data_IF_993978899102
#
_entry.id   IF_993978899102
#
_cell.length_a   1.000
_cell.length_b   1.000
_cell.length_c   1.000
_cell.angle_alpha   90.00
_cell.angle_beta   90.00
_cell.angle_gamma   90.00
#
_symmetry.space_group_name_H-M   'P 1'
#
loop_
_entity.id
_entity.type
_entity.pdbx_description
1 polymer ?
#
# COMPACT_ATOMS: atom_id res chain seq x y z
N UNK A 1 16.02 -0.79 -11.62
CA UNK A 1 14.75 -1.17 -11.22
C UNK A 1 13.72 -0.43 -12.72
N UNK A 2 13.93 1.29 -13.03
CA UNK A 2 13.47 1.98 -14.34
C UNK A 2 13.43 0.94 -15.21
N UNK A 3 14.43 0.54 -15.63
CA UNK A 3 15.14 0.24 -17.04
C UNK A 3 13.86 -1.01 -17.59
N UNK A 4 13.71 -2.28 -16.47
CA UNK A 4 12.29 -3.17 -16.37
C UNK A 4 11.10 -2.29 -16.81
N UNK A 5 10.83 -1.13 -16.12
CA UNK A 5 9.39 -0.46 -16.80
C UNK A 5 9.45 -0.18 -18.25
N UNK A 6 10.39 0.42 -18.81
CA UNK A 6 10.40 0.81 -20.17
C UNK A 6 9.78 -0.03 -20.85
N UNK A 7 10.28 -1.40 -20.45
CA UNK A 7 10.00 -2.48 -21.74
C UNK A 7 8.64 -3.09 -21.61
N UNK A 8 7.90 -2.43 -20.69
CA UNK A 8 6.18 -2.85 -20.80
C UNK A 8 5.29 -1.94 -21.18
N UNK A 9 5.74 -0.87 -22.11
CA UNK A 9 4.76 0.03 -22.91
C UNK A 9 5.54 0.32 -24.33
N UNK A 10 4.90 0.43 -25.43
CA UNK A 10 5.33 1.14 -26.64
C UNK A 10 6.20 2.56 -26.41
N UNK A 11 7.04 2.49 -27.44
CA UNK A 11 7.62 4.14 -27.29
C UNK A 11 6.92 5.04 -27.24
N UNK A 12 7.65 6.04 -26.48
CA UNK A 12 6.81 7.46 -26.50
C UNK A 12 5.07 6.91 -25.13
N UNK A 13 4.96 6.31 -24.64
CA UNK A 13 3.51 5.34 -24.48
C UNK A 13 3.93 5.57 -22.44
N UNK A 14 5.37 5.48 -22.15
CA UNK A 14 6.19 5.80 -20.92
C UNK A 14 7.06 6.33 -21.04
N UNK A 15 7.10 7.43 -19.94
CA UNK A 15 8.04 7.99 -19.73
C UNK A 15 8.64 7.73 -17.66
N UNK A 16 9.68 7.85 -17.68
CA UNK A 16 10.00 7.35 -16.50
C UNK A 16 10.82 8.55 -15.98
N UNK A 17 10.86 9.16 -15.23
CA UNK A 17 11.21 10.57 -14.39
C UNK A 17 11.57 9.69 -12.81
N UNK A 18 12.96 10.21 -12.73
CA UNK A 18 13.27 9.91 -11.53
C UNK A 18 13.63 11.40 -10.87
N UNK A 19 12.47 11.41 -9.49
CA UNK A 19 12.19 12.59 -8.96
C UNK A 19 12.29 12.15 -6.91
N UNK A 20 12.94 13.24 -6.35
CA UNK A 20 13.05 13.54 -5.25
C UNK A 20 11.35 13.98 -4.81
N UNK A 21 10.68 13.64 -4.51
CA UNK A 21 9.36 13.75 -4.09
C UNK A 21 8.80 14.80 -3.09
N UNK A 22 10.22 16.21 -2.66
CA UNK A 22 10.06 16.67 -2.05
C UNK A 22 10.29 18.07 -3.13
N UNK A 23 10.48 17.99 -3.85
CA UNK A 23 11.30 19.14 -5.10
C UNK A 23 10.09 19.44 -6.00
N UNK A 24 9.18 20.43 -5.30
CA UNK A 24 8.01 21.31 -5.53
C UNK A 24 7.94 21.57 -7.24
N UNK A 25 8.95 22.16 -7.69
CA UNK A 25 9.22 22.57 -8.90
C UNK A 25 8.89 21.57 -10.66
N UNK A 26 9.84 20.48 -9.75
CA UNK A 26 9.39 19.33 -10.64
C UNK A 26 7.89 18.41 -10.46
N UNK A 27 7.92 18.72 -9.56
CA UNK A 27 5.85 17.28 -9.16
C UNK A 27 4.93 18.50 -9.76
N UNK A 28 5.05 20.32 -10.06
CA UNK A 28 4.70 20.98 -10.74
C UNK A 28 4.30 20.62 -12.03
N UNK A 29 5.68 20.80 -12.48
CA UNK A 29 6.03 20.64 -13.63
C UNK A 29 5.33 19.16 -14.62
N UNK A 30 5.02 18.12 -13.58
CA UNK A 30 5.16 16.49 -14.35
C UNK A 30 3.15 16.51 -14.43
N UNK A 31 2.51 17.21 -13.18
CA UNK A 31 1.11 17.15 -12.91
C UNK A 31 0.79 18.64 -14.32
N UNK A 32 1.08 19.55 -14.72
CA UNK A 32 0.60 19.96 -15.77
C UNK A 32 0.47 19.76 -17.17
N UNK A 33 0.80 18.35 -17.04
CA UNK A 33 0.78 17.51 -18.61
C UNK A 33 -0.11 16.09 -17.80
N UNK A 34 -0.45 16.26 -16.90
CA UNK A 34 -1.64 14.96 -16.21
C UNK A 34 -2.90 15.42 -16.17
N UNK A 35 -3.79 14.24 -16.42
CA UNK A 35 -4.99 14.14 -16.33
C UNK A 35 -5.46 13.87 -14.78
N UNK A 36 -4.64 12.65 -14.62
CA UNK A 36 -4.75 11.50 -13.32
C UNK A 36 -3.01 11.73 -12.94
N UNK A 37 -3.42 11.84 -11.47
CA UNK A 37 -2.44 11.52 -10.57
C UNK A 37 -2.82 9.96 -9.97
N UNK A 38 -1.87 9.33 -9.83
CA UNK A 38 -1.90 7.93 -8.98
C UNK A 38 -0.28 8.29 -7.77
N UNK A 39 -0.86 7.69 -6.76
CA UNK A 39 -0.08 7.95 -5.47
C UNK A 39 0.18 6.57 -4.91
N UNK A 40 1.42 5.71 -5.02
CA UNK A 40 1.32 4.33 -4.97
C UNK A 40 2.77 4.65 -4.09
N UNK A 41 3.00 5.53 -3.14
CA UNK A 41 4.29 5.86 -2.65
C UNK A 41 3.88 5.98 -1.42
N UNK A 42 4.31 4.37 -0.43
CA UNK A 42 4.24 4.19 0.88
C UNK A 42 5.28 3.43 1.31
N UNK A 43 5.79 3.19 2.58
CA UNK A 43 7.04 2.19 3.51
C UNK A 43 6.10 1.52 4.67
N UNK A 44 6.73 0.33 5.00
CA UNK A 44 5.95 -0.20 5.83
C UNK A 44 6.75 -0.09 7.07
N UNK A 45 7.87 0.37 7.34
CA UNK A 45 8.95 0.14 8.30
C UNK A 45 9.80 1.61 8.28
N UNK A 46 10.29 2.50 9.62
CA UNK A 46 10.80 3.61 9.35
C UNK A 46 12.24 3.17 9.36
N UNK A 47 13.09 3.80 8.99
CA UNK A 47 14.47 3.35 8.95
C UNK A 47 15.42 4.60 9.54
N UNK A 48 14.51 5.82 9.65
CA UNK A 48 14.70 7.12 10.07
C UNK A 48 13.79 7.60 10.66
N UNK A 49 14.00 8.37 11.77
CA UNK A 49 12.83 8.90 12.75
C UNK A 49 11.88 10.29 11.63
N UNK A 50 10.70 10.12 11.87
CA UNK A 50 9.81 11.01 11.16
C UNK A 50 9.08 10.37 9.66
N UNK A 51 10.13 9.11 9.43
CA UNK A 51 10.11 9.06 7.78
C UNK A 51 8.56 8.61 7.78
N UNK A 52 7.80 7.79 8.30
CA UNK A 52 6.39 8.06 8.16
C UNK A 52 5.73 8.59 8.42
N UNK A 53 5.75 10.03 9.03
CA UNK A 53 5.35 11.60 8.88
C UNK A 53 5.23 11.85 7.84
N UNK A 54 6.90 12.49 7.31
CA UNK A 54 6.89 12.34 5.88
C UNK A 54 6.60 11.85 4.44
N UNK A 55 6.38 10.45 4.03
CA UNK A 55 6.26 9.55 3.64
C UNK A 55 4.35 9.51 3.33
N UNK A 56 4.01 9.36 4.83
CA UNK A 56 2.73 8.93 4.87
C UNK A 56 1.51 10.06 4.83
N UNK A 57 2.14 11.31 5.41
CA UNK A 57 1.25 12.40 5.79
C UNK A 57 1.77 13.51 4.72
N UNK A 58 2.82 14.18 5.24
CA UNK A 58 3.50 15.37 4.05
C UNK A 58 3.68 15.39 2.64
N UNK A 59 3.59 14.19 2.03
CA UNK A 59 3.58 13.88 0.79
C UNK A 59 2.32 14.06 0.22
N UNK A 60 1.47 13.25 0.37
CA UNK A 60 0.41 13.32 0.18
C UNK A 60 -0.51 14.60 0.23
N UNK A 61 -0.39 15.43 1.56
CA UNK A 61 -0.47 16.54 1.63
C UNK A 61 -0.25 17.85 0.66
N UNK A 62 1.38 17.13 0.30
CA UNK A 62 1.68 18.44 -0.99
C UNK A 62 1.11 18.17 -2.07
N UNK A 63 1.30 16.92 -2.89
CA UNK A 63 0.60 16.32 -3.60
C UNK A 63 -0.90 16.81 -3.81
N UNK A 64 -1.57 16.62 -3.07
CA UNK A 64 -3.18 16.86 -2.80
C UNK A 64 -3.24 18.27 -3.43
N UNK A 65 -2.81 19.13 -2.67
CA UNK A 65 -2.47 20.69 -2.89
C UNK A 65 -1.89 21.09 -3.87
N UNK A 66 -1.09 20.37 -4.81
CA UNK A 66 -0.34 20.90 -6.12
C UNK A 66 -1.89 20.14 -7.06
N UNK A 67 -2.22 19.08 -7.38
CA UNK A 67 -2.86 18.36 -8.15
C UNK A 67 -4.76 19.52 -7.97
N UNK A 68 -4.78 20.52 -6.41
CA UNK A 68 -5.94 21.06 -6.88
C UNK A 68 -5.40 22.05 -7.54
N UNK A 69 -4.21 22.39 -7.12
CA UNK A 69 -3.92 24.26 -8.33
C UNK A 69 -3.68 23.75 -9.25
N UNK A 70 -3.34 22.82 -9.94
CA UNK A 70 -2.97 22.09 -11.61
C UNK A 70 -4.19 22.03 -12.00
N UNK A 71 -5.40 21.64 -11.09
CA UNK A 71 -6.50 21.45 -11.91
C UNK A 71 -6.60 19.63 -12.36
N UNK A 72 -6.32 19.02 -12.26
CA UNK A 72 -5.91 17.71 -12.75
C UNK A 72 -7.28 17.04 -12.34
N UNK A 73 -8.20 15.80 -13.22
CA UNK A 73 -9.13 15.66 -13.50
C UNK A 73 -8.98 14.80 -12.05
N UNK A 74 -8.29 13.97 -11.60
CA UNK A 74 -8.48 13.26 -10.80
C UNK A 74 -7.27 12.74 -9.55
N UNK A 75 -7.64 12.36 -8.62
CA UNK A 75 -6.11 11.83 -7.79
C UNK A 75 -6.44 10.49 -6.93
N UNK A 76 -5.97 9.64 -7.17
CA UNK A 76 -6.12 8.30 -6.65
C UNK A 76 -5.01 8.29 -5.34
N UNK A 77 -5.41 7.88 -4.06
CA UNK A 77 -4.46 7.40 -3.28
C UNK A 77 -4.22 6.44 -2.50
N UNK A 78 -3.30 5.57 -2.64
CA UNK A 78 -2.89 3.85 -1.66
C UNK A 78 -3.19 4.23 -0.64
N UNK A 79 -3.96 4.07 0.36
CA UNK A 79 -4.40 4.20 2.01
C UNK A 79 -3.82 2.71 2.15
N UNK A 80 -4.24 2.49 2.58
CA UNK A 80 -4.61 0.68 3.70
C UNK A 80 -5.95 0.69 4.69
N UNK A 81 -6.53 -0.94 4.27
CA UNK A 81 -7.38 -0.91 5.38
C UNK A 81 -7.15 -1.39 6.84
N UNK A 82 -8.23 -1.25 7.47
CA UNK A 82 -7.95 -1.01 9.21
C UNK A 82 -6.81 -0.35 10.06
N UNK A 83 -6.58 1.05 8.87
CA UNK A 83 -6.14 2.20 10.21
C UNK A 83 -6.37 3.16 10.88
N UNK A 84 -8.02 3.20 11.08
CA UNK A 84 -8.81 3.78 12.08
C UNK A 84 -8.73 3.14 13.23
N UNK A 85 -8.43 1.91 12.98
CA UNK A 85 -9.03 0.89 14.31
C UNK A 85 -7.47 0.91 14.87
N UNK A 86 -6.32 1.53 14.70
CA UNK A 86 -4.88 0.75 14.77
C UNK A 86 -4.17 2.11 15.54
N UNK A 87 -5.13 2.52 16.56
CA UNK A 87 -4.51 3.98 17.47
C UNK A 87 -3.44 4.25 17.59
N UNK A 88 -2.21 3.05 18.39
CA UNK A 88 -0.89 2.74 18.76
C UNK A 88 -0.30 2.50 18.09
N UNK A 89 -0.48 2.65 16.22
CA UNK A 89 0.24 2.09 15.42
C UNK A 89 1.16 3.54 14.33
N UNK A 90 2.55 3.89 14.89
CA UNK A 90 2.80 5.10 14.17
C UNK A 90 2.46 4.79 12.51
N UNK A 91 2.58 4.00 12.30
CA UNK A 91 2.35 3.76 10.64
C UNK A 91 0.83 3.74 10.47
N UNK A 92 -0.63 3.49 10.96
CA UNK A 92 -1.24 3.80 10.74
C UNK A 92 -1.85 5.56 11.40
N UNK A 93 -1.70 5.53 11.79
CA UNK A 93 -1.94 6.78 12.16
C UNK A 93 -1.45 8.00 11.43
N UNK A 94 -0.23 7.52 11.03
CA UNK A 94 0.49 8.63 9.61
C UNK A 94 -0.21 8.26 8.38
N UNK A 95 -0.74 7.36 8.04
CA UNK A 95 -1.22 6.93 7.02
C UNK A 95 -3.12 8.22 7.14
N UNK A 96 -3.13 7.52 7.87
CA UNK A 96 -5.17 8.33 8.21
C UNK A 96 -4.84 9.62 8.02
N UNK A 97 -3.87 10.32 8.73
CA UNK A 97 -3.30 11.82 8.90
C UNK A 97 -3.73 12.27 7.29
N UNK A 98 -2.61 11.83 5.90
CA UNK A 98 -2.00 11.64 4.60
C UNK A 98 -3.84 11.47 4.31
N UNK A 99 -4.70 10.49 4.11
CA UNK A 99 -5.51 10.31 4.12
C UNK A 99 -6.82 11.41 4.32
N UNK A 100 -6.54 12.13 5.07
CA UNK A 100 -7.50 12.67 5.98
C UNK A 100 -7.28 14.08 5.30
N UNK A 101 -5.89 14.46 4.87
CA UNK A 101 -5.09 15.40 4.40
C UNK A 101 -5.60 15.66 2.47
N UNK A 102 -5.36 14.56 1.89
CA UNK A 102 -5.85 14.38 0.44
C UNK A 102 -7.52 14.89 0.44
N UNK A 103 -8.18 13.92 1.28
CA UNK A 103 -9.95 14.09 1.14
C UNK A 103 -10.16 16.08 1.47
N UNK A 104 -8.99 16.73 2.40
CA UNK A 104 -9.55 18.15 2.55
C UNK A 104 -8.60 19.00 1.62
N UNK A 105 -7.76 18.72 1.12
CA UNK A 105 -7.28 19.59 -0.09
C UNK A 105 -7.55 19.25 -1.32
N UNK A 106 -8.45 18.20 -1.80
CA UNK A 106 -8.38 17.69 -3.30
C UNK A 106 -9.73 17.21 -2.79
N UNK A 107 -11.05 17.61 -3.83
CA UNK A 107 -12.42 16.82 -3.32
C UNK A 107 -12.20 15.66 -4.33
N UNK A 108 -11.90 15.65 -5.74
CA UNK A 108 -11.74 14.74 -6.81
C UNK A 108 -10.76 13.57 -6.39
N UNK A 109 -10.60 13.26 -5.09
CA UNK A 109 -9.62 12.32 -4.55
C UNK A 109 -10.62 10.59 -4.71
N UNK A 110 -9.99 10.03 -5.03
CA UNK A 110 -10.38 8.37 -4.49
C UNK A 110 -8.90 7.95 -3.67
N UNK A 111 -9.76 7.77 -2.66
CA UNK A 111 -8.84 6.77 -1.98
C UNK A 111 -9.08 5.07 -1.80
N UNK A 112 -7.93 4.28 -1.71
CA UNK A 112 -7.78 2.79 -2.11
C UNK A 112 -7.56 2.64 -1.12
N UNK A 113 -8.47 1.54 -0.11
CA UNK A 113 -7.66 0.78 1.34
C UNK A 113 -7.59 -0.50 0.80
N UNK A 114 -6.84 -0.91 0.19
CA UNK A 114 -6.10 -2.40 -0.18
C UNK A 114 -6.01 -3.01 1.29
N UNK A 115 -5.91 -4.59 1.53
CA UNK A 115 -5.87 -5.52 2.36
C UNK A 115 -4.32 -5.66 2.29
N UNK A 116 -3.99 -6.92 2.14
CA UNK A 116 -2.89 -7.61 2.35
C UNK A 116 -2.90 -7.62 0.19
N UNK A 117 -2.46 -7.15 -0.04
CA UNK A 117 -1.85 -7.11 -1.53
C UNK A 117 -0.53 -8.29 -1.74
N UNK A 118 -1.43 -9.45 -2.64
CA UNK A 118 -0.33 -10.28 -3.01
C UNK A 118 0.07 -10.34 -4.40
N UNK A 119 1.10 -10.85 -4.56
CA UNK A 119 2.03 -11.18 -5.58
C UNK A 119 2.72 -12.14 -6.16
N UNK A 120 3.33 -12.86 -7.47
CA UNK A 120 4.60 -13.52 -7.58
C UNK A 120 5.51 -12.78 -7.02
N UNK A 121 6.05 -11.80 -7.03
CA UNK A 121 7.20 -10.75 -6.50
C UNK A 121 6.95 -9.80 -5.12
N UNK A 122 5.50 -10.22 -4.73
CA UNK A 122 5.47 -9.17 -3.37
C UNK A 122 6.86 -9.43 -1.88
N UNK A 123 6.58 -8.52 -1.13
CA UNK A 123 7.35 -8.33 -0.33
C UNK A 123 6.72 -8.99 0.96
N UNK A 124 5.58 -9.06 1.01
CA UNK A 124 5.00 -9.63 2.06
C UNK A 124 5.59 -11.45 2.25
N UNK A 125 4.66 -12.05 0.85
CA UNK A 125 5.13 -13.33 1.29
C UNK A 125 6.08 -13.68 0.74
N UNK A 126 7.18 -12.91 -0.08
CA UNK A 126 8.58 -13.69 0.15
C UNK A 126 9.29 -13.37 1.14
N UNK A 127 8.92 -12.52 1.70
CA UNK A 127 9.48 -12.21 3.26
C UNK A 127 9.32 -13.64 4.02
N UNK A 128 8.16 -13.67 4.56
CA UNK A 128 7.70 -14.72 5.32
C UNK A 128 8.36 -16.19 4.83
N UNK A 129 7.93 -16.66 3.39
CA UNK A 129 8.81 -17.28 2.55
C UNK A 129 10.25 -17.69 3.16
N UNK A 130 10.97 -16.88 3.29
CA UNK A 130 12.11 -16.92 3.26
C UNK A 130 12.74 -16.84 4.99
N UNK A 131 11.80 -16.05 5.45
CA UNK A 131 11.62 -16.67 7.18
C UNK A 131 11.66 -18.16 7.83
N UNK A 132 10.55 -18.50 6.49
CA UNK A 132 10.07 -19.90 6.78
C UNK A 132 11.11 -20.85 6.67
N UNK A 133 11.49 -20.63 5.40
CA UNK A 133 12.80 -21.48 5.26
C UNK A 133 13.89 -21.25 5.37
N UNK A 134 14.40 -20.34 6.29
CA UNK A 134 15.45 -20.16 7.53
C UNK A 134 15.29 -20.81 9.35
N UNK A 135 13.72 -20.69 9.27
CA UNK A 135 13.94 -20.54 10.68
C UNK A 135 13.40 -21.64 11.05
N UNK A 136 13.32 -22.34 12.22
CA UNK A 136 12.45 -24.06 12.22
C UNK A 136 11.54 -23.66 13.23
N UNK A 137 10.93 -22.36 13.22
CA UNK A 137 9.56 -22.06 14.26
C UNK A 137 9.42 -20.48 13.59
N UNK A 138 8.22 -20.30 13.45
CA UNK A 138 7.40 -19.33 13.40
C UNK A 138 6.47 -18.75 14.86
N UNK A 139 6.72 -17.32 15.31
CA UNK A 139 5.83 -17.09 15.95
C UNK A 139 4.66 -16.34 15.32
N UNK A 140 3.84 -16.59 15.79
CA UNK A 140 2.12 -16.06 15.77
C UNK A 140 2.05 -15.12 16.66
N UNK A 141 1.63 -14.02 16.32
CA UNK A 141 1.36 -12.98 17.47
C UNK A 141 -0.02 -13.02 17.41
N UNK A 142 -0.72 -12.47 18.75
CA UNK A 142 -2.26 -12.72 18.56
C UNK A 142 -2.81 -14.26 18.59
N UNK A 143 -1.63 -15.33 18.63
CA UNK A 143 -1.74 -16.17 18.35
C UNK A 143 -2.75 -16.90 16.76
N UNK A 144 -1.89 -16.05 15.76
CA UNK A 144 -2.32 -15.96 14.80
C UNK A 144 -3.65 -15.77 13.81
N UNK A 145 -4.61 -15.00 14.87
CA UNK A 145 -5.83 -15.10 15.18
C UNK A 145 -6.78 -13.79 13.71
N UNK A 146 -5.56 -12.54 13.80
CA UNK A 146 -5.61 -11.87 13.36
C UNK A 146 -6.15 -11.88 11.60
N UNK A 147 -7.60 -11.59 11.09
CA UNK A 147 -7.92 -12.11 9.94
C UNK A 147 -7.48 -10.79 8.80
N UNK A 148 -7.58 -11.33 7.88
CA UNK A 148 -7.04 -9.96 6.51
C UNK A 148 -7.86 -10.88 5.05
N UNK A 149 -8.02 -10.03 4.37
CA UNK A 149 -8.79 -10.16 3.25
C UNK A 149 -7.95 -10.10 1.75
N UNK A 150 -6.73 -11.40 1.55
CA UNK A 150 -5.82 -10.56 0.53
C UNK A 150 -6.47 -10.38 -0.65
N UNK A 151 -6.09 -9.21 -1.25
CA UNK A 151 -6.24 -8.95 -3.07
C UNK A 151 -4.85 -9.36 -3.74
N UNK A 152 -5.37 -10.00 -4.78
CA UNK A 152 -4.15 -10.51 -5.75
C UNK A 152 -4.01 -9.05 -6.40
N UNK A 153 -2.74 -8.87 -6.92
CA UNK A 153 -2.08 -7.94 -7.68
C UNK A 153 -3.21 -6.64 -8.55
N UNK A 154 -3.61 -7.77 -9.54
CA UNK A 154 -4.00 -8.16 -10.67
C UNK A 154 -5.45 -7.38 -10.62
N UNK A 155 -6.35 -7.66 -9.29
CA UNK A 155 -7.58 -7.09 -8.70
C UNK A 155 -7.79 -5.98 -8.42
N UNK A 156 -6.49 -5.32 -7.22
CA UNK A 156 -5.96 -3.94 -7.34
C UNK A 156 -5.94 -2.90 -8.53
N UNK A 157 -5.18 -3.83 -9.20
CA UNK A 157 -5.06 -2.65 -10.99
C UNK A 157 -6.13 -2.53 -11.52
N UNK A 158 -7.31 -3.65 -11.47
CA UNK A 158 -8.17 -3.08 -12.38
C UNK A 158 -9.39 -2.65 -11.81
N UNK A 159 -9.14 -2.59 -10.01
CA UNK A 159 -9.98 -1.33 -9.86
C UNK A 159 -9.30 -0.23 -9.86
N UNK A 160 -8.34 0.13 -9.97
CA UNK A 160 -7.73 1.77 -10.12
C UNK A 160 -7.77 2.12 -12.05
N UNK A 161 -7.76 0.57 -12.63
CA UNK A 161 -8.49 1.03 -14.12
C UNK A 161 -9.70 1.40 -13.96
N UNK A 162 -10.90 0.76 -13.84
CA UNK A 162 -12.21 1.09 -13.73
C UNK A 162 -11.85 2.27 -13.32
N UNK A 163 -11.22 2.96 -12.11
CA UNK A 163 -11.46 4.30 -11.61
C UNK A 163 -10.82 5.24 -12.54
N UNK A 164 -9.89 5.14 -13.20
CA UNK A 164 -9.30 6.07 -14.10
C UNK A 164 -10.31 6.17 -15.58
N UNK A 165 -10.39 4.91 -15.76
CA UNK A 165 -12.21 5.22 -16.77
C UNK A 165 -13.12 5.57 -16.64
N UNK A 166 -13.32 6.00 -15.32
CA UNK A 166 -14.43 6.74 -14.65
C UNK A 166 -15.74 5.70 -14.85
N UNK A 167 -15.44 4.80 -14.05
CA UNK A 167 -16.53 3.41 -13.75
C UNK A 167 -17.16 3.57 -12.41
N UNK A 168 -16.27 4.61 -11.64
CA UNK A 168 -16.46 4.28 -10.73
C UNK A 168 -16.60 5.82 -10.17
N UNK A 169 -17.68 6.46 -9.21
CA UNK A 169 -17.47 7.67 -8.42
C UNK A 169 -17.51 7.91 -6.79
N UNK A 170 -17.21 6.45 -6.55
CA UNK A 170 -16.61 6.28 -4.98
C UNK A 170 -15.59 6.91 -4.60
N UNK A 171 -15.90 7.76 -3.98
CA UNK A 171 -14.58 8.59 -3.07
C UNK A 171 -13.42 7.58 -2.13
N UNK A 172 -13.96 6.43 -1.71
CA UNK A 172 -13.65 5.64 -0.73
C UNK A 172 -13.52 3.99 -0.85
N UNK A 173 -12.88 3.21 -1.48
CA UNK A 173 -12.64 2.06 -2.12
C UNK A 173 -12.14 0.83 -1.28
N UNK A 174 -12.28 0.48 -0.48
CA UNK A 174 -12.26 -0.89 0.15
C UNK A 174 -11.72 -2.01 -0.55
N UNK A 175 -10.56 -2.26 -0.55
CA UNK A 175 -9.91 -2.92 -1.64
C UNK A 175 -9.69 -4.81 -1.21
N UNK A 176 -10.61 -5.44 -1.42
CA UNK A 176 -10.51 -6.64 -0.33
C UNK A 176 -10.26 -8.09 -1.40
N UNK A 177 -9.72 -9.27 -1.15
CA UNK A 177 -9.79 -10.42 -1.79
C UNK A 177 -11.20 -11.20 -1.35
N UNK A 178 -11.82 -11.88 -2.36
CA UNK A 178 -12.32 -12.92 -1.46
C UNK A 178 -12.80 -14.22 -0.57
N UNK A 179 -11.67 -14.28 -0.11
CA UNK A 179 -11.92 -14.92 1.45
C UNK A 179 -10.97 -13.96 2.34
N UNK A 180 -11.81 -14.45 3.60
CA UNK A 180 -10.89 -13.78 4.55
C UNK A 180 -10.66 -14.94 5.46
N UNK A 181 -9.21 -15.24 5.23
CA UNK A 181 -8.36 -15.64 6.53
C UNK A 181 -7.68 -15.44 7.51
N UNK A 182 -7.34 -16.23 8.21
CA UNK A 182 -6.43 -15.79 9.66
C UNK A 182 -4.82 -15.55 9.28
N UNK A 183 -4.26 -15.07 9.96
CA UNK A 183 -2.35 -14.67 9.51
C UNK A 183 -2.04 -16.26 9.97
N UNK A 184 -2.39 -17.37 11.05
CA UNK A 184 -1.85 -18.49 11.01
C UNK A 184 -2.46 -19.39 9.40
N UNK A 185 -3.39 -18.71 8.98
CA UNK A 185 -4.04 -19.53 7.42
C UNK A 185 -3.02 -19.63 6.28
N UNK A 186 -2.88 -18.07 6.19
CA UNK A 186 -1.59 -17.49 5.41
C UNK A 186 -0.17 -17.79 5.59
N UNK A 187 0.44 -18.12 6.52
CA UNK A 187 1.63 -18.93 6.97
C UNK A 187 1.32 -20.43 6.93
N UNK A 188 0.13 -21.39 6.97
CA UNK A 188 0.09 -22.53 6.48
C UNK A 188 -0.09 -22.85 4.79
N UNK A 189 -0.78 -21.66 4.45
CA UNK A 189 -0.84 -21.68 3.04
C UNK A 189 0.62 -21.79 2.51
N UNK A 190 1.48 -20.74 2.92
CA UNK A 190 2.79 -20.71 2.45
C UNK A 190 4.02 -21.53 2.83
N UNK A 191 3.26 -22.54 3.85
CA UNK A 191 4.37 -23.71 4.27
C UNK A 191 4.04 -24.87 3.20
N UNK A 192 3.06 -25.00 3.21
CA UNK A 192 2.54 -25.81 1.79
C UNK A 192 3.32 -25.29 0.85
N UNK A 193 3.34 -24.48 0.03
CA UNK A 193 3.86 -24.13 -1.13
C UNK A 193 5.16 -24.22 -1.00
N UNK A 194 5.89 -24.30 -0.31
CA UNK A 194 7.68 -24.05 0.00
C UNK A 194 7.83 -25.66 0.81
N UNK A 195 6.48 -26.67 0.49
CA UNK A 195 6.40 -28.01 1.02
C UNK A 195 7.85 -28.08 2.26
N UNK A 196 7.40 -26.95 3.62
CA UNK A 196 7.88 -27.49 4.70
C UNK A 196 7.37 -27.44 5.59
N UNK A 197 7.23 -28.16 6.87
CA UNK A 197 6.85 -27.91 8.42
C UNK A 197 7.34 -27.17 9.21
N UNK A 198 7.41 -26.62 10.07
CA UNK A 198 7.81 -25.49 10.72
C UNK A 198 6.69 -25.58 12.14
N UNK A 199 7.49 -25.33 13.73
CA UNK A 199 6.67 -25.33 14.61
C UNK A 199 6.10 -24.10 14.55
N UNK A 200 4.65 -23.57 14.49
CA UNK A 200 3.96 -22.44 14.46
C UNK A 200 4.22 -22.13 16.65
N UNK A 201 4.37 -21.05 17.04
CA UNK A 201 4.71 -20.62 18.28
C UNK A 201 3.40 -19.97 18.83
N UNK A 202 2.52 -19.88 19.31
CA UNK A 202 1.32 -19.13 19.43
C UNK A 202 1.64 -17.73 20.46
N UNK A 203 2.02 -16.71 20.17
CA UNK A 203 2.26 -15.68 21.57
C UNK A 203 1.24 -15.19 21.98
N UNK A 204 0.77 -15.06 23.11
CA UNK A 204 -0.36 -14.21 23.74
C UNK A 204 -0.38 -12.79 23.66
N UNK A 205 -1.65 -11.96 23.54
CA UNK A 205 -1.59 -10.76 23.61
C UNK A 205 -0.60 -9.37 24.26
N UNK A 206 -0.45 -10.24 25.85
CA UNK A 206 0.47 -9.51 27.18
C UNK A 206 1.71 -9.62 26.63
N UNK A 207 2.43 -10.58 25.80
CA UNK A 207 4.22 -10.68 25.59
C UNK A 207 4.30 -10.05 24.56
N UNK A 208 3.41 -9.49 23.64
CA UNK A 208 3.78 -8.79 22.20
C UNK A 208 3.52 -7.36 22.30
N UNK A 209 2.93 -6.97 23.57
CA UNK A 209 2.99 -5.47 24.02
C UNK A 209 4.50 -4.87 24.85
N UNK A 210 5.03 -6.31 25.44
CA UNK A 210 6.36 -5.68 25.51
C UNK A 210 7.33 -5.51 24.94
#
# INVERSE_FOLDING_TARGET
>A
KGYILKTQANPGYLDIVELNYFNLEKIENLLEECSICINLIGILFEKKKNLFKKIHTDFPDLLSKLSAKKNIEKLIHLSSLGIEESKDSKYAISKLEGENKVKKNFERSVILKPSIVYSVDDNFTTNFMTLLNRLPFMPLYYEGKTKFAPIHVTDLVEIIFNIVEGQSNEKTIECIGPEIISFKEIILKLLKAIDKKRLLIPIPLFVAKM
#
